data_IF_721797211876
#
_entry.id   IF_721797211876
#
_cell.length_a   1.000
_cell.length_b   1.000
_cell.length_c   1.000
_cell.angle_alpha   90.00
_cell.angle_beta   90.00
_cell.angle_gamma   90.00
#
_symmetry.space_group_name_H-M   'P 1'
#
loop_
_entity.id
_entity.type
_entity.pdbx_description
1 polymer ?
#
# COMPACT_ATOMS: atom_id res chain seq x y z
N UNK A 1 -10.77 -9.72 16.08
CA UNK A 1 -9.97 -8.69 17.23
C UNK A 1 -9.08 -8.07 16.12
N UNK A 2 -9.37 -6.46 15.59
CA UNK A 2 -8.80 -5.49 14.57
C UNK A 2 -7.60 -5.84 15.11
N UNK A 3 -6.41 -6.02 14.52
CA UNK A 3 -5.56 -5.47 14.56
C UNK A 3 -5.23 -3.59 14.03
N UNK A 4 -5.09 -2.72 15.11
CA UNK A 4 -4.81 -1.70 15.12
C UNK A 4 -3.55 -1.56 14.90
N UNK A 5 -3.26 -1.42 13.27
CA UNK A 5 -2.00 -1.13 13.10
C UNK A 5 -1.24 0.13 12.76
N UNK A 6 -1.69 0.88 13.11
CA UNK A 6 -1.16 2.42 13.30
C UNK A 6 -1.56 3.42 14.62
N UNK A 7 -0.92 3.35 15.08
CA UNK A 7 -0.76 4.72 16.32
C UNK A 7 -0.67 6.40 15.53
N UNK A 8 -1.63 6.38 15.08
CA UNK A 8 -1.09 7.80 14.45
C UNK A 8 -0.96 9.02 15.40
N UNK A 9 0.22 9.10 15.09
CA UNK A 9 0.44 10.55 16.39
C UNK A 9 -0.15 11.43 16.46
N UNK A 10 -0.47 12.45 17.22
CA UNK A 10 -1.08 13.54 17.74
C UNK A 10 -2.18 14.58 16.85
N UNK A 11 -1.70 14.45 15.89
CA UNK A 11 -1.63 15.20 14.78
C UNK A 11 -2.19 15.21 13.37
N UNK A 12 -2.48 13.71 13.57
CA UNK A 12 -3.61 13.07 11.97
C UNK A 12 -4.55 12.68 12.34
N UNK A 13 -5.24 13.74 11.54
CA UNK A 13 -6.92 13.26 11.36
C UNK A 13 -7.25 12.86 9.79
N UNK A 14 -7.71 11.66 9.89
CA UNK A 14 -8.14 11.15 9.46
C UNK A 14 -9.62 11.13 7.64
N UNK A 15 -10.55 12.16 8.46
CA UNK A 15 -11.64 12.47 7.72
C UNK A 15 -11.76 13.99 7.09
N UNK A 16 -10.54 14.05 7.03
CA UNK A 16 -10.52 16.08 6.65
C UNK A 16 -9.94 15.95 5.29
N UNK A 17 -10.43 16.79 4.12
CA UNK A 17 -9.97 16.97 2.80
C UNK A 17 -10.37 18.21 2.23
N UNK A 18 -9.85 18.16 1.23
CA UNK A 18 -10.11 19.62 0.04
C UNK A 18 -10.64 19.14 -1.33
N UNK A 19 -12.06 19.58 -1.50
CA UNK A 19 -12.32 19.36 -3.08
C UNK A 19 -12.73 20.86 -3.64
N UNK A 20 -11.83 21.50 -4.88
CA UNK A 20 -12.57 22.53 -5.15
C UNK A 20 -11.97 23.75 -4.53
N UNK A 21 -10.51 23.49 -3.56
CA UNK A 21 -9.69 24.16 -2.62
C UNK A 21 -11.32 24.62 -1.31
N UNK A 22 -11.98 24.11 -1.08
CA UNK A 22 -12.87 24.27 -0.15
C UNK A 22 -12.56 22.86 1.00
N UNK A 23 -12.84 23.42 2.37
CA UNK A 23 -12.77 22.50 3.14
C UNK A 23 -13.86 21.06 3.41
N UNK A 24 -13.45 20.24 3.21
CA UNK A 24 -14.98 19.20 3.46
C UNK A 24 -14.17 18.26 4.48
N UNK A 25 -15.19 17.84 5.05
CA UNK A 25 -15.24 16.56 5.67
C UNK A 25 -15.62 15.25 4.88
N UNK A 26 -14.87 14.35 4.99
CA UNK A 26 -15.37 12.95 3.58
C UNK A 26 -15.48 11.60 5.17
N UNK A 27 -17.04 11.54 4.33
CA UNK A 27 -18.14 10.88 5.35
C UNK A 27 -18.16 9.30 4.51
N UNK A 28 -18.17 8.95 3.44
CA UNK A 28 -17.89 7.43 3.27
C UNK A 28 -16.41 7.82 1.86
N UNK A 29 -15.53 7.11 1.59
CA UNK A 29 -14.62 7.22 1.04
C UNK A 29 -14.76 6.65 -0.67
N UNK A 30 -15.76 5.54 -0.79
CA UNK A 30 -16.07 4.68 -1.70
C UNK A 30 -18.11 4.78 -1.07
N UNK A 31 -18.96 5.08 -2.37
CA UNK A 31 -20.03 4.33 -2.45
C UNK A 31 -20.61 3.05 -2.51
N UNK A 32 -21.23 2.43 -1.63
CA UNK A 32 -21.33 0.88 -1.81
C UNK A 32 -21.66 0.29 -3.40
N UNK A 33 -21.94 1.22 -4.50
CA UNK A 33 -22.73 0.80 -5.65
C UNK A 33 -21.70 1.19 -6.37
N UNK A 34 -21.02 2.36 -6.35
CA UNK A 34 -19.75 3.00 -7.16
C UNK A 34 -18.96 3.70 -6.48
N UNK A 35 -17.95 2.49 -6.78
CA UNK A 35 -16.26 2.84 -6.10
C UNK A 35 -15.50 4.17 -6.37
N UNK A 36 -16.45 5.02 -7.43
CA UNK A 36 -15.50 5.83 -8.12
C UNK A 36 -16.31 7.39 -7.97
N UNK A 37 -17.58 7.30 -6.80
CA UNK A 37 -18.14 8.33 -6.29
C UNK A 37 -17.58 7.94 -4.35
N UNK A 38 -17.58 9.67 -3.64
CA UNK A 38 -17.19 9.83 -2.20
C UNK A 38 -18.41 10.38 -1.85
N UNK A 39 -18.40 10.70 -0.27
CA UNK A 39 -19.79 11.17 0.26
C UNK A 39 -19.00 12.19 0.98
N UNK A 40 -19.18 13.56 0.86
CA UNK A 40 -18.31 14.47 1.26
C UNK A 40 -19.56 15.50 1.88
N UNK A 41 -19.01 16.48 3.10
CA UNK A 41 -19.52 17.47 3.76
C UNK A 41 -18.90 18.93 3.68
N UNK A 42 -19.22 19.93 3.03
CA UNK A 42 -18.77 21.27 2.66
C UNK A 42 -18.60 21.84 4.13
N UNK A 43 -17.33 21.73 4.77
CA UNK A 43 -17.21 23.08 6.32
C UNK A 43 -17.96 24.32 6.27
N UNK A 44 -18.05 24.79 5.07
CA UNK A 44 -18.19 26.32 4.97
C UNK A 44 -19.24 26.54 4.38
N UNK A 45 -20.19 25.98 4.15
CA UNK A 45 -21.81 25.16 3.77
C UNK A 45 -22.21 24.94 5.16
N UNK A 46 -21.84 24.43 5.92
CA UNK A 46 -22.81 23.39 7.05
C UNK A 46 -22.72 24.69 8.10
N UNK A 47 -24.26 24.81 9.27
CA UNK A 47 -24.91 26.00 10.28
C UNK A 47 -24.00 25.36 11.06
N UNK A 48 -23.87 26.14 11.30
CA UNK A 48 -22.41 26.36 12.79
C UNK A 48 -22.31 25.32 13.82
N UNK A 49 -23.91 24.75 14.13
CA UNK A 49 -24.41 24.09 14.87
C UNK A 49 -24.32 22.48 14.89
N UNK A 50 -24.26 21.93 13.61
CA UNK A 50 -24.23 20.59 12.75
C UNK A 50 -22.34 20.79 12.68
N UNK A 51 -21.91 22.11 12.34
CA UNK A 51 -20.32 21.86 12.24
C UNK A 51 -19.57 22.00 13.47
N UNK A 52 -20.43 22.35 15.09
CA UNK A 52 -18.91 22.04 15.58
C UNK A 52 -19.85 20.64 16.28
N UNK A 53 -20.89 20.18 15.89
CA UNK A 53 -21.09 18.73 16.06
C UNK A 53 -20.27 17.57 15.55
N UNK A 54 -20.13 17.93 14.21
CA UNK A 54 -19.32 17.07 13.34
C UNK A 54 -18.03 16.98 13.85
N UNK A 55 -17.44 18.77 14.04
CA UNK A 55 -15.94 18.73 14.25
C UNK A 55 -15.62 18.24 15.73
N UNK A 56 -16.55 18.02 16.76
CA UNK A 56 -16.71 17.23 18.06
C UNK A 56 -16.32 15.52 17.73
N UNK A 57 -17.18 15.47 16.53
CA UNK A 57 -17.24 13.48 16.68
C UNK A 57 -15.93 13.46 15.89
N UNK A 58 -15.49 14.26 14.77
CA UNK A 58 -13.92 13.99 14.40
C UNK A 58 -13.05 14.02 15.15
N UNK A 59 -13.14 14.52 16.50
CA UNK A 59 -11.81 14.76 17.22
C UNK A 59 -12.19 14.04 18.57
N UNK A 60 -12.60 12.89 18.32
CA UNK A 60 -13.32 11.48 18.88
C UNK A 60 -12.34 10.57 18.91
N UNK A 61 -10.89 10.09 19.69
CA UNK A 61 -10.15 9.26 19.39
C UNK A 61 -10.93 7.73 18.75
N UNK A 62 -11.93 7.59 19.17
CA UNK A 62 -12.66 6.31 18.81
C UNK A 62 -12.91 6.13 17.13
N UNK A 63 -13.67 7.63 16.83
CA UNK A 63 -13.93 7.55 15.25
C UNK A 63 -12.50 7.70 14.77
N UNK A 64 -11.40 8.55 15.12
CA UNK A 64 -10.34 8.03 14.50
C UNK A 64 -9.81 6.95 14.65
N UNK A 65 -10.37 5.73 14.71
CA UNK A 65 -9.93 4.67 14.82
C UNK A 65 -10.98 3.57 13.86
N UNK A 66 -12.16 4.58 13.48
CA UNK A 66 -12.73 3.83 12.69
C UNK A 66 -12.36 3.81 11.09
N UNK A 67 -12.95 3.12 10.21
CA UNK A 67 -12.69 2.97 8.92
C UNK A 67 -13.34 3.32 8.18
N UNK A 68 -14.60 4.21 8.95
CA UNK A 68 -15.77 4.72 7.90
C UNK A 68 -16.25 6.45 8.74
N UNK A 69 -16.64 7.73 8.27
CA UNK A 69 -16.68 8.46 9.84
C UNK A 69 -18.19 8.89 9.50
N UNK A 70 -19.00 7.80 8.57
CA UNK A 70 -20.38 7.73 8.80
C UNK A 70 -21.23 7.26 9.68
N UNK A 71 -20.50 5.92 10.09
CA UNK A 71 -20.61 5.08 11.17
C UNK A 71 -20.44 5.92 12.76
N UNK A 72 -19.48 6.97 12.67
CA UNK A 72 -19.34 7.95 13.71
C UNK A 72 -20.04 9.01 13.97
N UNK A 73 -20.49 9.68 12.85
CA UNK A 73 -21.50 10.48 12.61
C UNK A 73 -22.83 9.95 13.02
N UNK A 74 -23.65 8.55 12.63
CA UNK A 74 -24.67 8.28 13.24
C UNK A 74 -24.61 7.74 14.76
N UNK A 75 -23.90 7.50 15.57
CA UNK A 75 -23.52 7.45 17.00
C UNK A 75 -23.49 8.89 17.62
N UNK A 76 -23.69 9.94 16.66
CA UNK A 76 -23.89 10.91 17.20
C UNK A 76 -25.21 11.90 17.41
N UNK A 77 -26.09 12.31 18.56
CA UNK A 77 -26.53 13.01 18.86
C UNK A 77 -27.04 14.03 19.31
N UNK A 78 -27.64 15.29 18.65
CA UNK A 78 -27.81 16.41 18.97
C UNK A 78 -28.37 16.96 20.28
N UNK A 79 -28.07 18.10 20.21
CA UNK A 79 -28.56 18.94 21.54
C UNK A 79 -30.15 18.91 21.16
N UNK A 80 -30.70 19.13 20.37
CA UNK A 80 -32.28 18.49 20.47
C UNK A 80 -32.72 17.24 20.99
N UNK A 81 -32.00 15.90 21.22
CA UNK A 81 -31.88 14.74 20.98
C UNK A 81 -32.20 13.84 19.55
N UNK A 82 -31.75 14.61 18.62
CA UNK A 82 -31.85 14.42 17.13
C UNK A 82 -30.78 13.84 16.38
N UNK A 83 -30.96 12.36 16.13
CA UNK A 83 -29.24 12.49 15.49
C UNK A 83 -28.74 12.62 14.41
N UNK A 84 -27.41 13.35 14.11
CA UNK A 84 -26.77 14.12 13.64
C UNK A 84 -26.37 13.68 11.97
N UNK A 85 -26.42 12.26 11.70
CA UNK A 85 -26.56 11.68 10.27
C UNK A 85 -27.71 11.68 9.81
N UNK A 86 -28.91 11.87 10.42
CA UNK A 86 -30.00 11.70 9.90
C UNK A 86 -30.63 13.14 9.33
N UNK A 87 -30.56 13.93 10.41
CA UNK A 87 -30.58 15.16 10.35
C UNK A 87 -29.87 15.71 8.71
N UNK A 88 -28.80 15.47 8.71
CA UNK A 88 -27.38 16.28 7.59
C UNK A 88 -28.46 15.48 6.14
N UNK A 89 -29.05 14.31 6.65
CA UNK A 89 -30.20 13.58 5.34
C UNK A 89 -30.78 14.16 4.89
N UNK A 90 -31.85 14.20 5.55
CA UNK A 90 -33.00 15.25 5.86
C UNK A 90 -32.96 15.98 4.81
N UNK A 91 -31.90 17.38 5.64
CA UNK A 91 -31.66 18.77 5.26
C UNK A 91 -30.73 18.84 3.75
N UNK A 92 -30.19 17.33 3.44
CA UNK A 92 -29.47 17.40 1.83
C UNK A 92 -28.12 18.01 1.88
N UNK A 93 -27.59 18.33 3.43
CA UNK A 93 -26.24 18.72 3.53
C UNK A 93 -25.06 17.59 2.79
N UNK A 94 -25.08 16.13 2.36
CA UNK A 94 -24.54 15.65 1.64
C UNK A 94 -24.38 15.58 0.07
N UNK A 95 -23.31 15.81 -0.02
CA UNK A 95 -22.71 15.39 -1.57
C UNK A 95 -21.86 14.68 -2.24
N UNK A 96 -22.61 14.01 -3.06
CA UNK A 96 -22.02 12.65 -3.64
C UNK A 96 -20.98 13.54 -4.63
N UNK A 97 -19.34 13.37 -5.22
CA UNK A 97 -18.53 13.80 -5.62
C UNK A 97 -17.36 12.79 -5.89
N UNK A 98 -17.14 12.53 -7.37
CA UNK A 98 -16.41 11.67 -7.76
C UNK A 98 -14.83 11.82 -6.81
N UNK A 99 -14.33 10.53 -6.77
CA UNK A 99 -13.19 10.48 -5.29
C UNK A 99 -11.79 10.69 -6.36
N UNK A 100 -11.76 11.06 -7.29
CA UNK A 100 -10.65 11.61 -8.18
C UNK A 100 -10.60 13.26 -7.98
N UNK A 101 -11.81 13.71 -7.78
CA UNK A 101 -11.68 15.67 -7.05
C UNK A 101 -11.05 15.57 -6.24
N UNK A 102 -11.07 14.96 -4.78
CA UNK A 102 -10.95 15.04 -3.30
C UNK A 102 -9.39 14.28 -3.26
N UNK A 103 -9.30 15.71 -2.69
CA UNK A 103 -7.51 15.55 -1.85
C UNK A 103 -7.75 15.12 -0.18
N UNK A 104 -7.64 13.71 -0.06
CA UNK A 104 -7.45 13.50 2.25
C UNK A 104 -6.09 14.26 2.38
N UNK A 105 -6.54 15.20 3.15
CA UNK A 105 -5.32 16.00 4.23
C UNK A 105 -4.99 15.64 5.50
N UNK A 106 -4.66 14.70 5.72
CA UNK A 106 -4.35 14.20 6.80
C UNK A 106 -3.43 14.95 8.00
N UNK A 107 -2.46 15.64 7.56
CA UNK A 107 -2.17 16.51 8.10
C UNK A 107 -2.74 18.23 8.47
N UNK A 108 -3.89 18.62 8.11
CA UNK A 108 -4.62 19.41 7.86
C UNK A 108 -4.71 20.21 7.00
N UNK A 109 -5.94 20.81 6.45
CA UNK A 109 -6.03 21.77 5.53
C UNK A 109 -4.79 22.27 4.53
N UNK A 110 -3.91 23.15 5.24
CA UNK A 110 -2.90 23.82 4.99
C UNK A 110 -1.89 23.01 4.64
N UNK A 111 -1.48 21.60 4.89
CA UNK A 111 -0.23 20.49 4.75
C UNK A 111 -0.01 20.81 2.79
N UNK A 112 1.18 20.85 2.71
CA UNK A 112 1.52 20.24 1.31
C UNK A 112 1.24 18.84 0.78
N UNK A 113 1.08 18.10 2.13
CA UNK A 113 0.74 16.61 1.98
C UNK A 113 -0.04 16.33 1.40
N UNK A 114 -0.86 16.05 0.66
CA UNK A 114 -2.17 15.89 -0.56
C UNK A 114 -2.14 15.03 -1.14
N UNK A 115 -2.95 13.47 -0.65
CA UNK A 115 -3.18 12.77 -1.35
C UNK A 115 -4.71 12.67 -2.16
N UNK A 116 -4.58 11.85 -3.01
CA UNK A 116 -6.03 12.15 -3.72
C UNK A 116 -6.78 10.71 -3.13
N UNK A 117 -8.01 11.31 -2.96
CA UNK A 117 -9.02 9.74 -2.01
C UNK A 117 -8.91 8.32 -2.85
N UNK A 118 -9.11 8.47 -4.49
CA UNK A 118 -9.12 7.42 -4.72
C UNK A 118 -8.04 6.23 -4.63
N UNK A 119 -6.51 7.11 -5.14
CA UNK A 119 -5.33 6.69 -4.62
C UNK A 119 -5.09 6.13 -3.12
N UNK A 120 -4.95 6.98 -2.28
CA UNK A 120 -5.84 6.43 -0.70
C UNK A 120 -6.62 4.99 -0.62
N UNK A 121 -7.78 5.00 -1.13
CA UNK A 121 -8.81 4.12 -1.20
C UNK A 121 -8.11 2.49 -1.83
N UNK A 122 -7.17 2.99 -3.13
CA UNK A 122 -6.96 1.71 -3.67
C UNK A 122 -5.93 1.19 -2.55
N UNK A 123 -5.15 2.29 -2.11
CA UNK A 123 -3.94 1.57 -1.34
C UNK A 123 -4.73 1.09 0.00
N UNK A 124 -5.38 1.14 0.63
CA UNK A 124 -6.11 0.95 1.59
C UNK A 124 -6.91 -0.66 1.39
N UNK A 125 -7.42 -0.77 0.62
CA UNK A 125 -8.21 -1.47 -0.21
C UNK A 125 -6.95 -3.27 -0.33
N UNK A 126 -5.70 -2.64 -0.90
CA UNK A 126 -4.17 -3.63 -0.89
C UNK A 126 -3.84 -3.84 0.37
N UNK A 127 -3.90 -2.86 0.96
CA UNK A 127 -3.11 -3.49 2.63
C UNK A 127 -4.11 -4.48 3.29
N UNK A 128 -5.46 -4.11 3.22
CA UNK A 128 -6.50 -5.15 4.34
C UNK A 128 -6.02 -6.63 3.22
N UNK A 129 -6.57 -6.28 2.14
CA UNK A 129 -6.64 -8.02 1.08
C UNK A 129 -4.91 -8.47 1.84
N UNK A 130 -3.87 -7.71 1.60
CA UNK A 130 -2.52 -8.37 1.92
C UNK A 130 -2.55 -8.87 3.61
N UNK A 131 -3.42 -7.83 4.60
CA UNK A 131 -3.68 -8.27 5.36
C UNK A 131 -4.46 -9.78 6.23
N UNK A 132 -5.25 -10.23 5.31
CA UNK A 132 -6.13 -11.12 4.97
C UNK A 132 -5.40 -12.32 4.85
N UNK A 133 -4.70 -12.06 3.10
CA UNK A 133 -4.14 -12.84 2.43
C UNK A 133 -2.97 -13.53 3.70
N UNK A 134 -1.98 -13.02 4.33
CA UNK A 134 -1.28 -13.31 5.65
C UNK A 134 -1.89 -13.96 6.88
N UNK A 135 -3.14 -13.18 7.17
CA UNK A 135 -3.75 -14.51 8.18
C UNK A 135 -4.30 -15.77 7.65
N UNK A 136 -4.16 -15.77 6.36
CA UNK A 136 -5.21 -17.17 5.75
C UNK A 136 -3.73 -17.97 5.53
N UNK A 137 -3.05 -17.25 5.64
CA UNK A 137 -1.70 -18.25 5.33
C UNK A 137 -1.22 -18.68 6.89
N UNK A 138 -1.27 -17.96 7.96
CA UNK A 138 -1.26 -18.29 8.93
C UNK A 138 -1.94 -19.14 9.93
N UNK A 139 -3.05 -19.16 9.32
CA UNK A 139 -4.10 -20.28 9.77
C UNK A 139 -3.76 -21.51 8.98
N UNK A 140 -3.79 -21.38 7.51
CA UNK A 140 -3.14 -22.79 6.87
C UNK A 140 -1.92 -23.54 7.61
N UNK A 141 -1.12 -22.41 7.97
CA UNK A 141 0.38 -23.02 8.56
C UNK A 141 -0.09 -23.36 10.19
N UNK A 142 -0.59 -23.06 10.64
CA UNK A 142 -1.20 -23.84 12.38
C UNK A 142 -2.07 -25.11 11.78
N UNK A 143 -3.10 -25.03 10.69
CA UNK A 143 -3.69 -26.35 10.42
C UNK A 143 -2.83 -26.93 9.61
N UNK A 144 -1.87 -26.88 9.04
CA UNK A 144 -0.93 -27.95 8.35
C UNK A 144 -0.15 -29.07 9.27
N UNK A 145 0.01 -28.35 10.51
CA UNK A 145 0.26 -28.62 12.08
C UNK A 145 0.01 -30.01 12.17
N UNK A 146 -1.84 -29.98 12.09
CA UNK A 146 -2.79 -30.96 12.43
C UNK A 146 -3.35 -32.01 11.40
N UNK A 147 -2.34 -31.89 10.52
CA UNK A 147 -2.68 -33.08 9.09
C UNK A 147 -1.50 -34.02 8.85
N UNK A 148 -0.68 -34.23 10.39
CA UNK A 148 -0.05 -35.47 10.11
C UNK A 148 -0.98 -36.51 10.50
N UNK A 149 -1.39 -37.39 9.19
CA UNK A 149 -2.76 -38.72 9.12
C UNK A 149 -1.11 -39.64 9.84
N UNK A 150 -1.59 -40.45 10.82
CA UNK A 150 -1.06 -41.32 11.10
C UNK A 150 -0.87 -42.64 9.99
N UNK A 151 -0.05 -43.55 10.30
CA UNK A 151 0.10 -44.67 9.03
C UNK A 151 -1.08 -45.55 8.90
N UNK A 152 -1.78 -45.20 10.29
CA UNK A 152 -3.01 -46.25 10.85
C UNK A 152 -4.43 -45.44 10.09
N UNK A 153 -4.11 -44.26 10.21
CA UNK A 153 -5.42 -43.60 9.30
C UNK A 153 -5.34 -43.91 7.98
N UNK A 154 -4.04 -44.26 7.20
CA UNK A 154 -3.93 -44.36 5.79
C UNK A 154 -4.04 -45.79 5.65
N UNK A 155 -4.17 -46.47 6.29
CA UNK A 155 -4.26 -48.15 6.27
C UNK A 155 -6.03 -48.53 6.00
N UNK A 156 -6.56 -47.90 7.43
CA UNK A 156 -8.11 -47.81 7.44
C UNK A 156 -8.93 -47.31 6.40
N UNK A 157 -8.74 -46.10 5.25
CA UNK A 157 -9.10 -45.31 4.28
C UNK A 157 -8.40 -46.56 3.24
N UNK A 158 -7.67 -47.33 2.99
CA UNK A 158 -7.96 -47.88 2.00
C UNK A 158 -8.68 -49.40 2.30
N UNK A 159 -8.43 -49.78 3.35
CA UNK A 159 -9.76 -50.88 3.82
C UNK A 159 -10.79 -50.98 2.94
N UNK A 160 -11.64 -49.63 3.35
CA UNK A 160 -12.57 -49.24 3.20
C UNK A 160 -13.11 -49.01 1.85
N UNK A 161 -12.69 -49.10 0.75
CA UNK A 161 -12.39 -48.95 -0.78
C UNK A 161 -12.79 -50.60 -1.34
N UNK A 162 -12.16 -51.67 -0.47
CA UNK A 162 -12.20 -52.69 -0.98
C UNK A 162 -13.63 -53.47 -0.99
N UNK A 163 -15.11 -52.64 -1.38
CA UNK A 163 -16.57 -53.20 -1.31
C UNK A 163 -16.82 -53.46 -2.91
N UNK A 164 -16.42 -54.81 -3.95
CA UNK A 164 -17.14 -54.76 -5.11
C UNK A 164 -18.47 -55.11 -5.03
N UNK A 165 -18.76 -54.06 -6.19
CA UNK A 165 -20.43 -54.20 -6.68
C UNK A 165 -20.31 -55.01 -8.32
N UNK A 166 -20.86 -55.48 -8.78
CA UNK A 166 -20.52 -56.05 -10.04
C UNK A 166 -20.91 -55.77 -11.42
N UNK A 167 -20.68 -55.82 -12.62
CA UNK A 167 -21.58 -55.17 -13.58
C UNK A 167 -22.31 -55.52 -14.71
N UNK A 168 -22.82 -55.21 -15.50
CA UNK A 168 -23.23 -55.35 -16.97
C UNK A 168 -23.78 -53.77 -17.37
N UNK A 169 -23.77 -53.10 -18.93
CA UNK A 169 -23.16 -54.16 -19.80
C UNK A 169 -23.06 -52.41 -21.05
N UNK A 170 -23.11 -52.66 -22.07
CA UNK A 170 -22.27 -51.67 -23.24
C UNK A 170 -22.75 -50.56 -24.56
N UNK A 171 -21.90 -49.74 -24.53
CA UNK A 171 -21.92 -49.26 -26.21
C UNK A 171 -23.21 -48.87 -26.67
N UNK A 172 -22.79 -47.18 -27.82
CA UNK A 172 -21.49 -47.01 -28.60
C UNK A 172 -21.60 -45.53 -28.33
N UNK A 173 -20.62 -44.75 -28.42
CA UNK A 173 -19.86 -43.70 -29.11
C UNK A 173 -19.37 -43.97 -30.74
N UNK A 174 -19.29 -43.16 -31.64
CA UNK A 174 -18.89 -42.10 -32.21
C UNK A 174 -19.66 -40.97 -32.56
N UNK A 175 -18.75 -39.64 -32.78
CA UNK A 175 -18.35 -39.20 -33.93
C UNK A 175 -17.56 -37.96 -33.44
N UNK A 176 -16.79 -37.86 -34.55
CA UNK A 176 -15.41 -36.79 -34.39
C UNK A 176 -15.64 -36.17 -35.77
N UNK A 177 -15.59 -34.47 -35.12
CA UNK A 177 -15.49 -33.75 -36.21
C UNK A 177 -14.03 -32.68 -36.08
N UNK A 178 -13.66 -32.68 -37.02
CA UNK A 178 -12.62 -31.57 -36.96
C UNK A 178 -11.85 -30.42 -37.76
N UNK A 179 -11.56 -29.19 -37.38
CA UNK A 179 -11.17 -27.79 -38.37
C UNK A 179 -11.69 -27.01 -38.51
N UNK A 180 -11.29 -25.83 -39.19
CA UNK A 180 -9.95 -25.37 -39.54
C UNK A 180 -9.91 -24.36 -38.48
N UNK A 181 -8.35 -23.48 -39.01
CA UNK A 181 -8.04 -22.15 -39.22
C UNK A 181 -8.16 -21.43 -39.77
N UNK A 182 -8.00 -19.81 -38.92
CA UNK A 182 -7.90 -18.53 -39.59
C UNK A 182 -8.11 -18.10 -38.61
N UNK A 183 -7.13 -16.36 -38.28
CA UNK A 183 -6.04 -15.91 -39.21
C UNK A 183 -5.08 -15.44 -38.29
N UNK A 184 -3.93 -15.07 -38.61
CA UNK A 184 -2.73 -14.34 -38.04
C UNK A 184 -3.00 -12.77 -38.97
N UNK A 185 -2.75 -12.08 -38.15
CA UNK A 185 -2.72 -10.46 -38.77
C UNK A 185 -1.88 -9.54 -38.51
N UNK A 186 -0.63 -9.80 -38.75
CA UNK A 186 0.09 -8.64 -38.52
C UNK A 186 0.67 -7.67 -39.49
N UNK A 187 0.32 -6.43 -38.71
CA UNK A 187 0.70 -5.54 -39.49
C UNK A 187 1.78 -4.60 -38.89
N UNK A 188 2.68 -4.02 -40.24
CA UNK A 188 3.86 -3.40 -39.82
C UNK A 188 4.21 -2.25 -39.23
N UNK A 189 5.38 -1.96 -38.55
CA UNK A 189 5.48 -0.02 -38.17
C UNK A 189 5.75 0.61 -39.12
N UNK A 190 4.89 1.69 -39.81
CA UNK A 190 5.02 2.64 -40.73
C UNK A 190 6.59 3.83 -39.87
N UNK A 191 7.33 4.05 -40.51
CA UNK A 191 7.97 5.11 -39.80
C UNK A 191 7.86 6.24 -40.75
N UNK A 192 7.54 7.52 -39.88
CA UNK A 192 7.45 8.77 -40.67
C UNK A 192 8.14 9.69 -39.42
N UNK A 193 9.47 10.24 -39.96
CA UNK A 193 10.28 11.53 -39.26
C UNK A 193 9.18 12.88 -39.49
N UNK A 194 9.25 13.27 -38.29
CA UNK A 194 9.35 14.53 -38.37
C UNK A 194 9.96 15.34 -36.67
N UNK A 195 10.71 16.59 -37.54
CA UNK A 195 11.45 16.84 -36.66
C UNK A 195 10.98 17.79 -35.51
N UNK A 196 11.60 18.08 -34.42
CA UNK A 196 11.24 18.95 -33.36
C UNK A 196 11.65 20.39 -33.92
N UNK A 197 10.56 21.29 -34.16
CA UNK A 197 11.17 22.67 -34.23
C UNK A 197 11.47 23.26 -32.75
N UNK A 198 12.92 23.88 -32.74
CA UNK A 198 12.90 24.84 -31.05
C UNK A 198 12.82 25.54 -31.13
N UNK A 199 11.65 25.85 -30.31
CA UNK A 199 10.88 27.14 -29.91
C UNK A 199 11.79 27.84 -29.14
N UNK A 200 12.06 28.71 -29.12
CA UNK A 200 13.19 29.64 -28.09
C UNK A 200 12.01 29.72 -26.44
N UNK A 201 13.35 28.90 -25.93
CA UNK A 201 12.81 29.41 -24.09
C UNK A 201 13.31 30.82 -23.83
N UNK A 202 12.73 31.17 -23.05
CA UNK A 202 13.69 32.82 -22.51
C UNK A 202 14.20 32.50 -21.43
N UNK A 203 15.48 32.76 -21.74
CA UNK A 203 16.39 32.33 -20.56
C UNK A 203 16.24 33.32 -19.01
N UNK A 204 15.10 32.79 -18.16
CA UNK A 204 15.78 33.65 -16.76
C UNK A 204 17.08 33.36 -16.41
N UNK A 205 17.70 34.18 -15.76
CA UNK A 205 19.35 33.51 -15.25
C UNK A 205 19.13 33.50 -13.90
N UNK A 206 18.70 32.25 -13.09
CA UNK A 206 19.03 32.37 -11.95
C UNK A 206 19.97 33.57 -11.18
N UNK A 207 19.13 34.14 -10.59
CA UNK A 207 19.84 35.11 -9.69
C UNK A 207 20.37 34.32 -8.59
N UNK A 208 21.46 33.95 -8.17
CA UNK A 208 22.00 33.23 -7.33
C UNK A 208 22.22 34.47 -6.33
N UNK A 209 21.45 34.33 -5.19
CA UNK A 209 22.12 35.89 -3.86
C UNK A 209 23.67 34.92 -3.71
N UNK A 210 24.39 36.18 -3.90
CA UNK A 210 25.71 36.03 -3.34
C UNK A 210 25.86 36.03 -2.13
N UNK A 211 25.53 34.51 -1.45
CA UNK A 211 25.88 34.15 0.32
C UNK A 211 27.70 34.77 0.08
N UNK A 212 27.99 35.24 1.01
CA UNK A 212 29.32 36.02 1.20
C UNK A 212 30.18 34.14 2.10
N UNK A 213 31.17 34.43 1.17
CA UNK A 213 31.89 33.32 1.33
C UNK A 213 32.35 32.57 2.48
N UNK A 214 32.16 33.43 4.09
CA UNK A 214 32.37 32.74 5.44
C UNK A 214 31.11 32.51 5.92
N UNK A 215 29.55 32.78 5.45
CA UNK A 215 28.04 31.84 5.28
C UNK A 215 28.46 30.94 5.03
N UNK A 216 28.85 30.35 3.54
CA UNK A 216 29.07 29.01 2.97
C UNK A 216 30.01 28.24 3.09
N UNK A 217 31.18 28.75 4.04
CA UNK A 217 32.14 28.36 4.99
C UNK A 217 31.18 27.82 6.20
N UNK A 218 30.68 28.46 6.51
CA UNK A 218 29.95 27.72 7.86
C UNK A 218 28.92 26.83 7.87
N UNK A 219 28.32 26.95 6.44
CA UNK A 219 26.86 25.77 6.41
C UNK A 219 27.98 24.65 6.09
N UNK A 220 29.05 24.85 5.56
CA UNK A 220 29.58 23.54 5.05
C UNK A 220 30.14 22.63 6.31
N UNK A 221 30.74 23.64 7.22
CA UNK A 221 30.93 23.21 8.57
C UNK A 221 30.17 21.92 8.84
N UNK A 222 28.73 22.64 9.44
CA UNK A 222 27.84 22.38 9.96
C UNK A 222 27.02 21.40 9.31
N UNK A 223 27.10 21.21 7.91
CA UNK A 223 26.66 19.61 7.05
C UNK A 223 27.61 18.54 7.15
N UNK A 224 29.04 19.10 7.66
CA UNK A 224 29.94 18.34 7.87
C UNK A 224 29.55 17.52 9.49
N UNK A 225 29.16 18.29 10.20
CA UNK A 225 29.04 17.79 11.65
C UNK A 225 28.07 16.77 11.58
N UNK A 226 26.14 17.25 10.73
CA UNK A 226 25.60 16.43 11.01
C UNK A 226 25.95 15.11 10.16
N UNK A 227 26.76 15.27 9.19
CA UNK A 227 27.25 13.77 8.44
C UNK A 227 27.88 13.14 9.10
N UNK A 228 28.85 13.40 9.97
CA UNK A 228 29.37 12.90 10.81
C UNK A 228 28.36 12.22 11.95
N UNK A 229 27.51 12.86 12.74
CA UNK A 229 26.40 12.39 13.40
C UNK A 229 25.74 11.56 13.01
N UNK A 230 25.46 11.38 11.64
CA UNK A 230 24.51 10.33 11.09
C UNK A 230 25.71 9.00 10.75
N UNK A 231 26.56 9.43 10.22
CA UNK A 231 27.47 7.73 10.13
C UNK A 231 28.10 7.15 11.87
N UNK A 232 28.16 7.88 12.54
CA UNK A 232 28.04 7.15 13.79
C UNK A 232 26.54 6.43 14.25
N UNK A 233 25.48 7.27 14.14
CA UNK A 233 24.32 6.57 14.11
C UNK A 233 24.03 5.05 13.30
N UNK A 234 24.84 5.16 12.10
CA UNK A 234 24.43 4.11 11.02
C UNK A 234 25.52 3.01 11.58
N UNK A 235 26.61 3.40 12.21
CA UNK A 235 27.66 2.75 12.80
C UNK A 235 27.07 1.90 14.27
N UNK A 236 26.03 2.62 14.63
CA UNK A 236 25.69 2.01 16.03
C UNK A 236 24.50 0.80 15.74
N UNK A 237 23.82 1.28 14.70
CA UNK A 237 22.76 0.74 13.90
C UNK A 237 22.84 -0.75 13.48
N UNK A 238 24.32 -0.50 12.70
CA UNK A 238 24.99 -1.39 12.02
C UNK A 238 25.52 -3.28 12.90
N UNK A 239 25.93 -2.49 14.56
CA UNK A 239 26.55 -3.11 15.44
C UNK A 239 24.92 -3.87 15.81
N UNK A 240 24.02 -3.40 16.33
CA UNK A 240 22.71 -3.60 16.45
C UNK A 240 22.13 -4.93 15.61
N UNK A 241 22.10 -4.93 14.58
CA UNK A 241 21.77 -5.62 13.31
C UNK A 241 22.96 -6.79 13.15
N UNK A 242 24.22 -6.84 13.37
CA UNK A 242 24.77 -7.92 13.67
C UNK A 242 24.68 -8.71 14.67
N UNK A 243 24.66 -8.13 15.81
CA UNK A 243 23.77 -8.48 17.12
C UNK A 243 22.69 -9.59 17.06
N UNK A 244 22.20 -8.96 16.66
CA UNK A 244 20.51 -9.43 16.31
C UNK A 244 20.76 -10.96 15.08
N UNK A 245 21.58 -10.39 14.26
CA UNK A 245 21.62 -11.54 13.20
C UNK A 245 22.59 -13.15 13.79
N UNK A 246 23.56 -12.78 14.48
CA UNK A 246 24.26 -13.74 15.64
C UNK A 246 23.13 -14.27 16.13
N UNK A 247 22.45 -13.80 16.77
CA UNK A 247 21.48 -14.57 17.85
C UNK A 247 20.21 -15.40 17.13
N UNK A 248 20.07 -14.78 16.29
CA UNK A 248 18.98 -15.67 14.96
C UNK A 248 19.48 -16.82 14.12
N UNK A 249 21.17 -16.21 13.77
CA UNK A 249 21.53 -17.63 13.56
C UNK A 249 22.98 -17.70 13.70
N UNK A 250 23.43 -18.64 14.90
CA UNK A 250 24.61 -18.82 15.40
C UNK A 250 25.10 -19.71 14.67
N UNK A 251 25.18 -20.62 13.35
CA UNK A 251 25.99 -21.23 12.80
C UNK A 251 26.56 -20.54 11.92
N UNK A 252 26.31 -19.29 10.71
CA UNK A 252 26.47 -18.66 10.01
C UNK A 252 28.02 -18.11 10.22
N UNK A 253 28.77 -18.65 9.62
CA UNK A 253 29.91 -18.35 9.35
C UNK A 253 30.64 -16.94 8.86
N UNK A 254 31.05 -16.23 9.80
CA UNK A 254 31.65 -14.66 9.70
C UNK A 254 32.52 -14.61 8.82
N UNK A 255 31.87 -13.49 7.34
CA UNK A 255 33.13 -14.27 6.16
C UNK A 255 33.90 -12.64 6.45
N UNK A 256 35.17 -12.64 7.47
CA UNK A 256 36.04 -11.64 7.65
C UNK A 256 35.93 -10.91 6.70
N UNK A 257 36.09 -9.30 6.22
CA UNK A 257 36.38 -8.20 5.84
C UNK A 257 37.65 -8.29 5.21
N UNK A 258 37.67 -9.59 4.24
CA UNK A 258 38.71 -9.61 2.89
C UNK A 258 38.47 -9.31 1.85
N UNK A 259 39.42 -8.43 1.04
CA UNK A 259 39.73 -8.73 -0.36
C UNK A 259 38.64 -9.73 -1.15
N UNK A 260 38.14 -9.72 -2.36
CA UNK A 260 37.65 -10.93 -2.54
C UNK A 260 38.52 -11.76 -3.44
N UNK A 261 38.39 -12.64 -2.91
CA UNK A 261 39.72 -14.15 -3.71
C UNK A 261 39.09 -13.90 -4.94
N UNK A 262 39.91 -13.71 -6.07
CA UNK A 262 39.45 -13.35 -7.35
C UNK A 262 39.27 -15.03 -7.90
N UNK A 263 38.10 -15.33 -8.55
CA UNK A 263 37.35 -16.42 -8.75
C UNK A 263 38.93 -17.54 -9.62
N UNK A 264 38.89 -18.42 -8.92
CA UNK A 264 40.14 -19.52 -9.43
C UNK A 264 40.10 -19.97 -10.44
N UNK A 265 40.20 -19.29 -12.02
CA UNK A 265 40.26 -19.69 -13.25
C UNK A 265 41.49 -20.37 -13.26
N UNK A 266 42.11 -21.36 -13.17
CA UNK A 266 43.18 -22.16 -13.19
C UNK A 266 43.99 -22.00 -13.96
N UNK A 267 45.45 -21.01 -14.13
CA UNK A 267 46.60 -20.77 -15.06
C UNK A 267 47.30 -22.02 -14.88
N UNK A 268 46.49 -23.37 -15.08
CA UNK A 268 47.04 -24.33 -15.32
C UNK A 268 46.99 -25.49 -16.84
N UNK A 269 46.47 -24.75 -17.16
CA UNK A 269 45.98 -25.29 -18.72
C UNK A 269 46.91 -24.62 -20.14
N UNK A 270 47.58 -23.76 -19.87
CA UNK A 270 48.40 -23.00 -20.99
C UNK A 270 49.81 -23.39 -20.64
N UNK A 271 50.57 -24.66 -20.11
CA UNK A 271 51.69 -24.95 -20.28
C UNK A 271 51.99 -26.44 -20.78
N UNK A 272 50.95 -26.99 -21.65
CA UNK A 272 50.87 -28.13 -22.52
C UNK A 272 50.43 -27.82 -23.90
N UNK A 273 51.14 -27.15 -24.76
CA UNK A 273 51.57 -27.46 -26.01
C UNK A 273 53.09 -26.75 -26.14
N UNK A 274 54.25 -27.15 -26.46
CA UNK A 274 55.27 -26.22 -26.84
C UNK A 274 56.41 -27.94 -26.40
N UNK A 275 55.92 -28.97 -27.02
CA UNK A 275 57.39 -29.51 -27.81
C UNK A 275 56.50 -30.86 -28.69
#
# INVERSE_FOLDING_TARGET
MALNIFPFGENMTKFIGLHNAQKVFIVLDAMPTEDHMCLLLYADKLPPRYYNAVLAALNKPETQQMDEFATAIEGVTLDDGRNLGRVLYTEAHFKKVPSNQVFATPYGFESPNKIKLNELVQYTRKIKEGGEALEKMKRMDESIGFHKKSVEDRIDARLKKNQPSIPISPSPTPTISARPTEVVATVAPTPATVAPTFMARPQIAPVFPAQTPEQASAELKEQGENLKKAAVQLLQQAKILTEKAEKLYPTLKKRGRGRPKGSGLSLKLLKTKGK
#
